data_IF_740020813691
#
_entry.id   IF_740020813691
#
_cell.length_a   1.000
_cell.length_b   1.000
_cell.length_c   1.000
_cell.angle_alpha   90.00
_cell.angle_beta   90.00
_cell.angle_gamma   90.00
#
_symmetry.space_group_name_H-M   'P 1'
#
loop_
_entity.id
_entity.type
_entity.pdbx_description
1 polymer ?
#
# COMPACT_ATOMS: atom_id res chain seq x y z
N UNK A 1 -8.88 -8.90 -12.16
CA UNK A 1 -9.54 -8.56 -13.07
C UNK A 1 -8.35 -8.47 -14.30
N UNK A 2 -7.87 -8.99 -15.26
CA UNK A 2 -6.51 -8.52 -16.09
C UNK A 2 -4.99 -8.78 -15.49
N UNK A 3 -4.13 -7.76 -16.04
CA UNK A 3 -3.07 -7.97 -15.49
C UNK A 3 -2.49 -6.73 -14.81
N UNK A 4 -1.39 -6.68 -14.49
CA UNK A 4 -1.11 -5.08 -13.57
C UNK A 4 -0.83 -4.25 -13.61
N UNK A 5 -0.94 -3.69 -15.19
CA UNK A 5 -0.76 -2.85 -15.92
C UNK A 5 -1.82 -2.67 -17.18
N UNK A 6 -3.13 -3.79 -17.08
CA UNK A 6 -3.81 -3.59 -18.04
C UNK A 6 -5.05 -4.75 -17.44
N UNK A 7 -5.32 -4.10 -16.04
CA UNK A 7 -6.75 -4.13 -15.43
C UNK A 7 -7.32 -3.52 -14.66
N UNK A 8 -8.23 -4.45 -13.62
CA UNK A 8 -9.19 -3.50 -12.53
C UNK A 8 -9.25 -4.54 -11.38
N UNK A 9 -10.05 -4.31 -10.55
CA UNK A 9 -10.23 -4.66 -9.34
C UNK A 9 -11.62 -4.55 -8.68
N UNK A 10 -12.12 -5.65 -8.47
CA UNK A 10 -13.71 -5.65 -7.72
C UNK A 10 -13.71 -6.01 -6.28
N UNK A 11 -14.05 -5.55 -5.36
CA UNK A 11 -14.09 -5.81 -4.25
C UNK A 11 -12.76 -5.17 -3.36
N UNK A 12 -12.02 -4.00 -4.21
CA UNK A 12 -10.51 -3.58 -3.26
C UNK A 12 -11.24 -3.17 -2.34
N UNK A 13 -10.14 -3.46 -0.95
CA UNK A 13 -9.92 -2.86 0.08
C UNK A 13 -8.95 -2.24 0.34
N UNK A 14 -9.07 -0.70 1.51
CA UNK A 14 -8.27 -0.22 1.84
C UNK A 14 -7.61 -0.66 2.65
N UNK A 15 -6.02 -0.56 2.44
CA UNK A 15 -4.80 -0.24 3.80
C UNK A 15 -5.35 0.47 4.95
N UNK A 16 -5.39 0.38 6.00
CA UNK A 16 -5.21 1.50 7.18
C UNK A 16 -4.33 2.43 7.22
N UNK A 17 -4.61 3.64 7.12
CA UNK A 17 -3.32 4.95 7.20
C UNK A 17 -2.39 4.00 8.35
N UNK A 18 -2.22 3.52 9.29
CA UNK A 18 -1.01 2.93 10.26
C UNK A 18 -1.74 1.59 10.67
N UNK A 19 -0.43 0.55 10.91
CA UNK A 19 -1.03 -0.39 11.26
C UNK A 19 0.45 -1.41 11.90
N UNK A 20 0.62 -2.36 11.93
CA UNK A 20 1.66 -3.22 12.94
C UNK A 20 3.16 -3.14 11.79
N UNK A 21 3.58 -2.16 12.12
CA UNK A 21 5.24 -1.97 11.13
C UNK A 21 5.18 -1.05 10.15
N UNK A 22 3.69 -0.59 9.81
CA UNK A 22 3.79 0.51 8.89
C UNK A 22 3.28 2.05 9.26
N UNK A 23 3.38 2.91 8.36
CA UNK A 23 2.51 4.04 8.40
C UNK A 23 2.24 4.05 6.43
N UNK A 24 0.73 4.33 5.92
CA UNK A 24 0.66 4.55 4.54
C UNK A 24 1.23 6.12 4.72
N UNK A 25 1.39 6.51 3.50
CA UNK A 25 2.09 7.85 3.14
C UNK A 25 1.28 8.49 1.61
N UNK A 26 1.17 9.29 1.68
CA UNK A 26 0.11 10.45 0.10
C UNK A 26 -1.03 9.66 0.50
N UNK A 27 -1.70 9.25 1.63
CA UNK A 27 -3.24 9.19 1.14
C UNK A 27 -3.79 9.76 0.61
N UNK A 28 -3.71 11.33 0.70
CA UNK A 28 -4.63 11.95 -0.73
C UNK A 28 -5.05 11.94 -1.62
N UNK A 29 -3.78 11.08 -2.43
CA UNK A 29 -3.79 10.31 -3.52
C UNK A 29 -4.90 9.25 -4.03
N UNK A 30 -5.49 9.11 -2.69
CA UNK A 30 -6.24 8.28 -3.06
C UNK A 30 -5.76 6.30 -3.70
N UNK A 31 -4.45 6.39 -3.83
CA UNK A 31 -4.16 4.97 -4.37
C UNK A 31 -3.83 4.03 -3.11
N UNK A 32 -5.12 3.72 -1.81
CA UNK A 32 -4.37 2.99 -0.70
C UNK A 32 -5.39 1.79 -0.86
N UNK A 33 -5.53 1.35 -2.06
CA UNK A 33 -6.34 -0.08 -2.48
C UNK A 33 -6.08 -1.07 -3.06
N UNK A 34 -5.94 -2.47 -2.30
CA UNK A 34 -5.71 -3.69 -3.00
C UNK A 34 -6.84 -4.65 -2.61
N UNK A 35 -6.25 -5.66 -3.46
CA UNK A 35 -6.99 -7.24 -3.07
C UNK A 35 -6.67 -7.51 -1.77
N UNK A 36 -7.71 -8.03 -0.91
CA UNK A 36 -7.61 -8.60 0.36
C UNK A 36 -6.27 -9.76 0.58
N UNK A 37 -5.65 -10.26 -0.11
CA UNK A 37 -4.50 -10.71 -0.12
C UNK A 37 -3.11 -10.27 -0.29
N UNK A 38 -3.19 -8.74 -1.00
CA UNK A 38 -2.14 -8.00 -1.22
C UNK A 38 -2.14 -7.47 0.54
N UNK A 39 -3.31 -7.20 1.12
CA UNK A 39 -3.33 -6.11 2.39
C UNK A 39 -2.66 -7.49 3.04
N UNK A 40 -3.32 -8.33 3.69
CA UNK A 40 -2.80 -9.35 4.46
C UNK A 40 -1.47 -9.58 4.42
N UNK A 41 -0.96 -9.38 3.26
CA UNK A 41 0.97 -9.65 2.59
C UNK A 41 1.53 -8.67 3.00
N UNK A 42 0.95 -7.49 3.19
CA UNK A 42 1.87 -6.18 3.48
C UNK A 42 1.79 -5.93 4.92
N UNK A 43 0.47 -6.57 5.70
CA UNK A 43 0.40 -6.93 7.18
C UNK A 43 1.67 -7.81 7.84
N UNK A 44 1.99 -9.00 7.17
CA UNK A 44 2.74 -10.04 7.32
C UNK A 44 4.19 -9.52 7.16
N UNK A 45 4.16 -9.23 5.93
CA UNK A 45 5.91 -8.42 5.34
C UNK A 45 6.31 -7.17 6.38
N UNK A 46 5.07 -5.95 7.20
CA UNK A 46 6.03 -5.42 8.03
C UNK A 46 5.79 -5.81 9.32
N UNK A 47 4.90 -6.83 10.15
CA UNK A 47 5.14 -7.39 11.12
C UNK A 47 6.69 -8.06 10.52
N UNK A 48 6.63 -8.56 10.37
CA UNK A 48 7.89 -9.73 9.87
C UNK A 48 9.52 -8.93 9.85
N UNK A 49 9.14 -7.68 9.40
CA UNK A 49 10.37 -6.34 9.20
C UNK A 49 10.54 -5.90 10.85
N UNK A 50 9.35 -5.45 11.16
CA UNK A 50 9.88 -5.18 12.50
C UNK A 50 10.54 -6.15 13.50
N UNK A 51 10.21 -7.47 13.70
CA UNK A 51 10.71 -8.35 14.45
C UNK A 51 11.79 -8.86 13.84
N UNK A 52 12.45 -8.28 13.33
CA UNK A 52 13.66 -8.21 12.34
C UNK A 52 14.31 -7.16 12.85
N UNK A 53 13.76 -5.94 13.68
CA UNK A 53 14.63 -4.65 14.12
C UNK A 53 14.40 -3.42 13.01
N UNK A 54 13.74 -3.77 11.83
CA UNK A 54 13.45 -2.57 11.24
C UNK A 54 12.27 -1.62 11.81
N UNK A 55 12.48 -0.23 11.51
CA UNK A 55 11.43 0.96 11.74
C UNK A 55 10.11 0.71 10.84
N UNK A 56 9.02 0.89 11.34
CA UNK A 56 8.03 0.58 10.80
C UNK A 56 8.28 1.40 9.22
N UNK A 57 7.72 0.75 8.39
CA UNK A 57 8.27 1.07 6.99
C UNK A 57 6.58 1.67 6.29
N UNK A 58 7.58 3.19 5.29
CA UNK A 58 6.41 3.37 4.61
C UNK A 58 5.85 2.89 3.61
N UNK A 59 4.67 2.75 3.27
CA UNK A 59 3.44 2.35 2.23
C UNK A 59 2.97 3.04 1.86
N UNK A 60 3.41 2.91 -0.09
CA UNK A 60 3.40 4.46 -0.70
C UNK A 60 2.19 3.87 -1.77
N UNK A 61 2.08 4.16 -2.93
CA UNK A 61 1.03 3.61 -3.98
C UNK A 61 0.83 2.32 -3.85
N UNK A 62 -0.87 1.67 -3.58
CA UNK A 62 -0.97 0.58 -4.04
C UNK A 62 -1.99 0.81 -5.13
N UNK A 63 -3.23 0.69 -5.58
CA UNK A 63 -4.20 1.06 -6.55
C UNK A 63 -5.07 1.73 -6.17
N UNK A 64 -6.31 2.03 -7.34
CA UNK A 64 -7.22 2.94 -7.50
C UNK A 64 -8.45 2.14 -6.32
N UNK A 65 -9.62 2.61 -6.12
CA UNK A 65 -10.61 2.04 -5.34
C UNK A 65 -11.28 0.81 -6.21
N UNK A 66 -11.24 0.87 -7.71
CA UNK A 66 -11.28 0.24 -8.76
C UNK A 66 -10.60 -0.66 -9.74
N UNK A 67 -8.99 0.16 -9.00
CA UNK A 67 -8.24 -0.80 -9.96
C UNK A 67 -8.05 0.47 -11.36
N UNK A 68 -7.51 -0.25 -12.58
CA UNK A 68 -7.76 0.50 -13.62
C UNK A 68 -6.30 1.88 -13.41
N UNK A 69 -6.42 1.98 -15.12
CA UNK A 69 -4.98 3.19 -15.27
C UNK A 69 -5.00 4.35 -14.32
N UNK A 70 -3.83 4.41 -13.84
CA UNK A 70 -3.40 5.95 -12.96
C UNK A 70 -3.38 7.18 -13.97
N UNK A 71 -4.52 8.05 -13.27
CA UNK A 71 -4.21 9.07 -14.09
C UNK A 71 -2.90 10.05 -14.56
N UNK A 72 -1.64 9.51 -13.80
CA UNK A 72 -0.81 9.70 -14.01
C UNK A 72 0.49 8.76 -13.14
N UNK A 73 2.02 8.71 -13.41
CA UNK A 73 2.79 7.78 -12.85
C UNK A 73 2.98 6.17 -13.40
N UNK A 74 2.41 5.62 -12.08
CA UNK A 74 2.45 4.18 -12.58
C UNK A 74 1.88 3.56 -13.52
N UNK A 75 2.77 2.64 -14.18
CA UNK A 75 2.12 1.93 -15.38
C UNK A 75 1.56 0.66 -15.22
N UNK A 76 1.76 0.28 -13.65
CA UNK A 76 1.30 -1.38 -13.43
C UNK A 76 -0.11 -0.37 -12.26
N UNK A 77 0.12 -1.34 -10.87
CA UNK A 77 -0.79 -0.87 -9.49
C UNK A 77 -2.56 -1.21 -10.32
N UNK A 78 -3.02 -1.81 -11.20
CA UNK A 78 -4.40 -1.93 -11.99
C UNK A 78 -5.14 -3.06 -11.41
N UNK A 79 -4.47 -3.68 -10.84
CA UNK A 79 -5.16 -5.39 -10.67
C UNK A 79 -4.94 -5.39 -8.90
N UNK A 80 -4.77 -4.55 -8.10
CA UNK A 80 -4.72 -4.18 -7.19
C UNK A 80 -3.75 -5.24 -6.36
N UNK A 81 -2.97 -5.66 -7.43
CA UNK A 81 -1.44 -6.45 -6.70
C UNK A 81 -0.32 -6.05 -6.46
N UNK A 82 -0.06 -5.19 -6.64
CA UNK A 82 1.12 -3.97 -6.32
C UNK A 82 1.11 -3.09 -5.29
N UNK A 83 2.05 -3.12 -4.94
CA UNK A 83 2.50 -1.77 -3.83
C UNK A 83 3.99 -1.40 -3.41
N UNK A 84 3.84 -0.04 -3.49
CA UNK A 84 5.64 0.41 -3.29
C UNK A 84 5.53 0.62 -1.53
N UNK A 85 6.88 0.01 -1.49
CA UNK A 85 7.19 0.41 -0.37
C UNK A 85 8.74 1.50 -0.10
N UNK A 86 8.71 2.44 0.56
CA UNK A 86 9.96 3.16 0.47
C UNK A 86 10.68 2.63 2.01
N UNK A 87 12.09 2.97 1.09
CA UNK A 87 13.54 2.28 1.65
C UNK A 87 14.03 3.42 2.84
N UNK A 88 13.04 4.19 3.43
CA UNK A 88 13.38 5.00 4.51
C UNK A 88 13.29 4.29 5.51
N UNK A 89 14.67 3.76 6.27
CA UNK A 89 14.74 3.30 7.35
C UNK A 89 14.69 4.37 8.86
N UNK A 90 14.55 5.79 8.10
CA UNK A 90 14.77 6.83 9.33
C UNK A 90 13.37 6.43 10.58
N UNK A 91 13.17 7.50 11.47
CA UNK A 91 12.26 7.02 12.53
C UNK A 91 11.19 8.02 11.43
N UNK A 92 9.93 7.16 11.89
CA UNK A 92 8.45 7.40 11.56
C UNK A 92 8.15 8.48 12.31
N UNK A 93 7.36 9.90 11.84
CA UNK A 93 6.81 10.76 12.99
C UNK A 93 5.29 9.97 13.24
N UNK A 94 5.09 10.23 14.31
CA UNK A 94 3.25 10.20 14.21
C UNK A 94 2.25 10.23 13.58
N UNK A 95 1.42 10.07 13.15
CA UNK A 95 0.46 10.47 12.77
C UNK A 95 -0.50 11.03 13.78
N UNK A 96 -0.58 12.63 13.64
CA UNK A 96 -1.94 13.22 14.10
C UNK A 96 -2.83 12.92 14.30
N UNK A 97 -3.69 12.76 15.28
CA UNK A 97 -5.00 12.34 15.75
C UNK A 97 -6.01 12.70 14.73
N UNK A 98 -6.86 11.95 14.30
CA UNK A 98 -8.20 12.79 13.24
C UNK A 98 -9.23 13.15 13.90
#
# INVERSE_FOLDING_TARGET
MGGTGLGCIAGAVSVPADGPGWQAVRLSRNRHWGHPALIATLEGFTRAAQAAGFPPLWIGDLGQPRGGPMPYGHASHQAGLDADIWLDLGPKPPRPPR
#
